data_IF_516286277828
#
_entry.id   IF_516286277828
#
_cell.length_a   1.000
_cell.length_b   1.000
_cell.length_c   1.000
_cell.angle_alpha   90.00
_cell.angle_beta   90.00
_cell.angle_gamma   90.00
#
_symmetry.space_group_name_H-M   'P 1'
#
loop_
_entity.id
_entity.type
_entity.pdbx_description
1 polymer ?
#
# COMPACT_ATOMS: atom_id res chain seq x y z
N UNK A 1 3.27 2.42 2.98
CA UNK A 1 2.74 3.71 2.42
C UNK A 1 3.76 4.67 2.64
N UNK A 2 3.76 6.15 2.42
CA UNK A 2 4.30 7.32 2.69
C UNK A 2 4.36 7.40 3.94
N UNK A 3 5.33 8.78 4.02
CA UNK A 3 4.89 9.03 5.68
C UNK A 3 4.03 10.31 4.92
N UNK A 4 2.72 10.17 5.88
CA UNK A 4 1.52 10.75 6.08
C UNK A 4 1.07 11.84 7.36
N UNK A 5 2.23 11.78 8.18
CA UNK A 5 1.97 12.82 9.13
C UNK A 5 2.42 14.51 8.55
N UNK A 6 2.99 14.39 7.78
CA UNK A 6 3.23 15.78 7.09
C UNK A 6 2.21 16.38 5.91
N UNK A 7 1.04 16.00 5.90
CA UNK A 7 0.46 15.97 4.51
C UNK A 7 -0.66 17.38 5.41
N UNK A 8 -0.40 17.83 6.82
CA UNK A 8 -0.89 19.08 7.89
C UNK A 8 -2.76 18.62 7.29
N UNK A 9 -3.14 17.57 7.33
CA UNK A 9 -4.57 17.22 6.95
C UNK A 9 -4.93 16.41 8.61
N UNK A 10 -5.48 16.98 9.44
CA UNK A 10 -6.15 16.83 10.91
C UNK A 10 -7.02 15.67 10.62
N UNK A 11 -7.71 15.37 9.78
CA UNK A 11 -8.48 14.37 9.62
C UNK A 11 -8.06 12.92 8.72
N UNK A 12 -7.03 12.94 8.15
CA UNK A 12 -6.20 12.00 7.57
C UNK A 12 -5.26 11.74 8.73
N UNK A 13 -4.69 12.63 9.73
CA UNK A 13 -4.19 11.92 10.80
C UNK A 13 -5.21 11.31 11.56
N UNK A 14 -6.42 11.95 11.81
CA UNK A 14 -7.76 11.23 12.84
C UNK A 14 -7.78 9.94 12.32
N UNK A 15 -7.89 9.59 11.20
CA UNK A 15 -8.46 8.42 10.77
C UNK A 15 -7.06 7.39 10.97
N UNK A 16 -6.15 7.65 11.01
CA UNK A 16 -4.93 6.43 11.17
C UNK A 16 -4.75 6.44 12.85
N UNK A 17 -4.76 7.52 13.24
CA UNK A 17 -5.08 7.05 15.04
C UNK A 17 -6.10 6.34 16.01
N UNK A 18 -7.14 6.52 14.38
CA UNK A 18 -8.44 5.19 15.28
C UNK A 18 -8.40 3.89 14.71
N UNK A 19 -7.39 3.60 13.92
CA UNK A 19 -6.71 2.33 13.01
C UNK A 19 -6.80 2.05 11.62
N UNK A 20 -7.10 3.04 11.51
CA UNK A 20 -7.72 3.34 9.74
C UNK A 20 -6.40 3.67 8.77
N UNK A 21 -5.58 2.13 8.92
CA UNK A 21 -4.40 2.35 8.47
C UNK A 21 -4.31 2.87 6.79
N UNK A 22 -5.23 2.68 5.89
CA UNK A 22 -5.82 2.87 4.56
C UNK A 22 -6.12 4.11 4.03
N UNK A 23 -6.66 5.17 5.39
CA UNK A 23 -6.85 6.57 5.62
C UNK A 23 -8.34 6.57 4.62
N UNK A 24 -8.80 5.22 4.30
CA UNK A 24 -10.71 5.30 3.63
C UNK A 24 -11.71 5.70 4.39
N UNK A 25 -12.36 6.92 3.74
CA UNK A 25 -13.33 7.64 4.47
C UNK A 25 -14.45 5.74 4.99
N UNK A 26 -15.15 5.74 5.97
CA UNK A 26 -15.40 4.83 6.30
C UNK A 26 -15.22 3.21 6.40
N UNK A 27 -13.35 3.37 6.71
CA UNK A 27 -13.12 2.35 7.01
C UNK A 27 -13.40 1.17 7.94
N UNK A 28 -13.73 -0.11 7.30
CA UNK A 28 -13.97 -1.50 8.41
C UNK A 28 -12.88 -2.08 8.50
N UNK A 29 -12.01 -2.75 9.23
CA UNK A 29 -11.48 -3.29 9.47
C UNK A 29 -11.57 -5.17 9.42
N UNK A 30 -12.72 -5.03 10.24
CA UNK A 30 -13.22 -6.23 9.84
C UNK A 30 -13.59 -6.71 8.55
N UNK A 31 -14.75 -5.84 8.15
CA UNK A 31 -15.32 -6.25 6.74
C UNK A 31 -13.68 -6.36 5.80
N UNK A 32 -12.49 -5.72 6.08
CA UNK A 32 -11.64 -6.17 5.28
C UNK A 32 -10.77 -7.49 5.35
N UNK A 33 -11.03 -7.89 6.65
CA UNK A 33 -10.37 -9.22 7.03
C UNK A 33 -11.29 -10.50 6.49
N UNK A 34 -12.05 -10.64 6.77
CA UNK A 34 -13.73 -11.28 6.29
C UNK A 34 -13.16 -10.95 4.61
N UNK A 35 -13.03 -10.71 4.34
CA UNK A 35 -12.99 -9.83 2.69
C UNK A 35 -11.66 -11.00 2.19
N UNK A 36 -10.50 -10.45 2.75
CA UNK A 36 -9.11 -11.47 2.89
C UNK A 36 -9.60 -12.75 2.97
N UNK A 37 -9.99 -12.98 4.23
CA UNK A 37 -10.07 -14.29 4.50
C UNK A 37 -11.06 -15.30 3.53
N UNK A 38 -11.89 -14.92 3.04
CA UNK A 38 -12.57 -15.59 2.01
C UNK A 38 -12.21 -15.61 0.66
N UNK A 39 -10.86 -14.91 0.04
CA UNK A 39 -10.14 -14.98 -0.85
C UNK A 39 -9.07 -15.35 -0.78
N UNK A 40 -8.84 -15.85 0.18
CA UNK A 40 -7.72 -16.64 1.00
C UNK A 40 -6.31 -16.19 0.55
N UNK A 41 -6.19 -14.86 1.14
CA UNK A 41 -5.40 -13.34 0.97
C UNK A 41 -4.95 -13.32 2.82
N UNK A 42 -3.65 -13.06 2.55
CA UNK A 42 -2.81 -12.07 3.94
C UNK A 42 -2.32 -10.59 3.67
N UNK A 43 -2.72 -9.59 4.24
CA UNK A 43 -2.37 -8.68 3.85
C UNK A 43 -1.18 -8.52 4.96
N UNK A 44 0.32 -8.46 4.68
CA UNK A 44 0.87 -7.88 5.40
C UNK A 44 0.92 -5.76 5.43
N UNK A 45 0.52 -5.25 6.63
CA UNK A 45 0.86 -3.76 6.70
C UNK A 45 2.43 -3.14 7.25
N UNK A 46 3.02 -2.85 6.18
CA UNK A 46 4.15 -2.20 6.47
C UNK A 46 3.91 -0.47 6.26
N UNK A 47 3.75 0.21 7.38
CA UNK A 47 3.86 1.36 7.56
C UNK A 47 5.43 2.45 7.73
N UNK A 48 5.00 3.53 7.41
CA UNK A 48 6.23 4.68 8.37
C UNK A 48 6.25 4.40 9.80
N UNK A 49 7.79 4.05 10.03
CA UNK A 49 8.10 3.78 11.64
C UNK A 49 7.11 4.87 12.79
N UNK A 50 6.62 5.77 12.52
CA UNK A 50 6.28 6.84 13.43
C UNK A 50 4.73 6.52 12.99
N UNK A 51 3.95 6.29 12.17
CA UNK A 51 2.89 5.66 12.06
C UNK A 51 2.95 3.86 12.66
N UNK A 52 3.20 3.31 13.38
CA UNK A 52 3.65 2.14 13.52
C UNK A 52 3.37 1.72 14.69
N UNK A 53 4.20 2.90 15.66
CA UNK A 53 3.35 2.95 16.79
C UNK A 53 2.28 3.04 17.26
N UNK A 54 1.08 3.37 16.08
CA UNK A 54 -0.16 3.39 16.38
C UNK A 54 -0.62 2.29 16.57
N UNK A 55 -0.23 1.28 16.11
CA UNK A 55 -0.90 -0.03 15.90
C UNK A 55 -0.11 -1.38 16.13
N UNK A 56 0.55 -0.93 17.15
CA UNK A 56 0.98 -2.18 18.24
C UNK A 56 0.48 -2.84 18.83
N UNK A 57 -0.89 -2.91 18.54
CA UNK A 57 -1.86 -3.42 19.70
C UNK A 57 -2.88 -4.17 18.51
N UNK A 58 -2.72 -4.22 17.66
CA UNK A 58 -3.71 -4.42 16.12
C UNK A 58 -2.74 -5.88 15.78
N UNK A 59 -1.93 -6.03 16.27
CA UNK A 59 -1.67 -7.76 15.50
C UNK A 59 -2.60 -8.33 16.23
N UNK A 60 -3.14 -8.58 17.12
CA UNK A 60 -3.66 -9.98 17.72
C UNK A 60 -5.29 -10.01 17.53
N UNK A 61 -6.06 -8.89 16.73
CA UNK A 61 -8.04 -9.03 16.37
C UNK A 61 -7.96 -9.28 15.14
N UNK A 62 -6.52 -9.25 14.03
CA UNK A 62 -7.11 -9.78 12.90
C UNK A 62 -6.49 -11.37 12.36
N UNK A 63 -7.29 -12.23 11.71
CA UNK A 63 -6.12 -13.50 11.06
C UNK A 63 -5.82 -13.23 9.84
N UNK A 64 -6.30 -11.97 8.91
CA UNK A 64 -5.67 -12.40 7.50
C UNK A 64 -5.15 -10.95 7.28
N UNK A 65 -4.95 -9.82 8.22
CA UNK A 65 -3.92 -9.10 8.49
C UNK A 65 -2.67 -8.69 9.58
N UNK A 66 -1.54 -8.94 9.07
CA UNK A 66 -0.52 -8.67 10.19
C UNK A 66 0.55 -7.26 9.80
N UNK A 67 0.86 -6.57 10.94
CA UNK A 67 1.78 -5.73 10.80
C UNK A 67 2.76 -5.68 11.23
N UNK A 68 3.73 -5.60 10.24
CA UNK A 68 5.20 -5.39 10.64
C UNK A 68 6.34 -4.35 10.50
N UNK A 69 7.07 -4.19 12.02
CA UNK A 69 7.72 -3.01 12.73
C UNK A 69 8.99 -3.20 11.67
N UNK A 70 10.02 -2.77 12.08
CA UNK A 70 11.44 -2.66 11.35
C UNK A 70 12.15 -3.70 13.15
N UNK A 71 11.42 -3.61 14.40
CA UNK A 71 12.04 -4.60 15.28
C UNK A 71 11.59 -5.61 14.99
N UNK A 72 10.88 -6.27 14.04
CA UNK A 72 10.51 -7.75 13.88
C UNK A 72 11.44 -7.75 13.03
N UNK A 73 10.88 -7.35 11.83
CA UNK A 73 12.29 -7.64 10.43
C UNK A 73 13.66 -7.74 11.43
N UNK A 74 14.20 -6.66 11.96
CA UNK A 74 15.56 -6.94 12.73
C UNK A 74 16.02 -8.13 13.81
N UNK A 75 14.78 -8.18 14.63
CA UNK A 75 15.03 -9.71 15.64
C UNK A 75 15.30 -11.35 14.95
N UNK A 76 14.59 -11.29 13.54
CA UNK A 76 13.84 -12.29 12.95
C UNK A 76 14.73 -12.45 11.77
N UNK A 77 15.55 -11.73 11.87
CA UNK A 77 17.13 -11.48 10.33
C UNK A 77 15.88 -11.58 9.28
N UNK A 78 14.81 -10.71 8.83
CA UNK A 78 14.45 -10.70 7.80
C UNK A 78 14.35 -8.98 6.90
N UNK A 79 15.04 -9.54 5.61
CA UNK A 79 15.03 -8.19 4.89
C UNK A 79 14.09 -8.24 4.07
N UNK A 80 13.70 -6.51 3.97
CA UNK A 80 12.11 -6.24 3.32
C UNK A 80 12.09 -6.67 2.12
N UNK A 81 13.07 -6.21 1.36
CA UNK A 81 13.16 -7.00 -0.18
C UNK A 81 12.90 -8.10 -0.43
N UNK A 82 13.48 -9.48 0.30
CA UNK A 82 13.46 -10.31 0.12
C UNK A 82 11.84 -11.12 0.57
N UNK A 83 10.99 -10.43 1.73
CA UNK A 83 9.51 -10.32 1.69
C UNK A 83 8.81 -9.90 0.47
N UNK A 84 9.39 -8.77 0.44
CA UNK A 84 8.63 -8.26 -1.29
C UNK A 84 8.20 -9.29 -1.88
N UNK A 85 9.60 -9.95 -2.30
CA UNK A 85 9.55 -11.21 -3.40
C UNK A 85 9.06 -12.05 -3.57
N UNK A 86 8.39 -12.30 -1.77
CA UNK A 86 7.88 -13.71 -1.34
C UNK A 86 6.11 -13.41 -2.09
N UNK A 87 5.96 -12.16 -1.77
CA UNK A 87 4.58 -11.53 -2.04
C UNK A 87 3.70 -11.60 -3.51
N UNK A 88 2.65 -11.94 -3.49
CA UNK A 88 1.85 -11.99 -5.06
C UNK A 88 1.59 -10.67 -5.78
N UNK A 89 1.10 -9.73 -5.04
CA UNK A 89 0.89 -8.33 -5.25
C UNK A 89 1.25 -7.39 -4.37
N UNK A 90 1.50 -6.10 -4.63
CA UNK A 90 1.53 -4.53 -3.80
C UNK A 90 0.43 -3.92 -3.16
N UNK A 91 0.27 -3.17 -2.21
CA UNK A 91 -0.16 -2.29 -2.14
C UNK A 91 0.08 -1.06 -1.83
N UNK A 92 0.68 -0.33 -2.64
CA UNK A 92 1.06 0.91 -2.28
C UNK A 92 0.33 2.40 -2.15
N UNK A 93 1.07 3.52 -2.06
CA UNK A 93 0.21 4.96 -2.48
C UNK A 93 1.80 5.65 -3.00
N UNK A 94 2.04 6.63 -2.57
CA UNK A 94 2.86 7.74 -3.70
C UNK A 94 4.43 7.45 -3.05
N UNK A 95 4.48 6.10 -2.40
CA UNK A 95 6.02 5.72 -1.95
C UNK A 95 6.72 5.25 -3.54
N UNK A 96 7.86 5.37 -3.75
CA UNK A 96 9.08 4.92 -4.44
C UNK A 96 9.38 3.18 -5.02
N UNK A 97 8.70 2.67 -3.17
CA UNK A 97 8.98 1.23 -3.35
C UNK A 97 8.42 0.25 -4.46
N UNK A 98 7.49 1.31 -5.55
CA UNK A 98 6.77 0.54 -6.38
C UNK A 98 7.62 0.21 -7.27
N UNK A 99 8.57 0.90 -7.63
CA UNK A 99 10.00 1.18 -8.98
C UNK A 99 10.94 -0.33 -8.48
N UNK A 100 10.76 -0.54 -7.39
CA UNK A 100 11.66 -1.40 -7.20
C UNK A 100 10.84 -2.81 -7.09
N UNK A 101 9.49 -2.72 -6.87
CA UNK A 101 8.23 -3.70 -7.10
C UNK A 101 8.25 -4.18 -8.43
N UNK A 102 8.32 -3.35 -9.97
CA UNK A 102 8.17 -3.18 -10.98
C UNK A 102 9.22 -4.78 -11.50
N UNK A 103 10.26 -4.85 -10.60
CA UNK A 103 11.42 -5.96 -11.43
C UNK A 103 10.77 -7.37 -10.77
N UNK A 104 9.81 -7.73 -10.27
CA UNK A 104 9.11 -8.71 -10.10
C UNK A 104 7.62 -8.83 -11.00
N UNK A 105 7.78 -7.71 -11.76
CA UNK A 105 6.53 -8.80 -12.52
C UNK A 105 4.91 -8.81 -12.14
N UNK A 106 4.55 -8.55 -11.05
CA UNK A 106 3.94 -8.72 -10.27
C UNK A 106 2.67 -7.48 -10.09
N UNK A 107 1.35 -7.84 -9.87
CA UNK A 107 0.50 -6.88 -9.70
C UNK A 107 0.58 -5.47 -8.67
N UNK A 108 -0.01 -4.40 -8.49
CA UNK A 108 0.38 -3.73 -8.17
C UNK A 108 -0.95 -2.44 -8.06
N UNK A 109 -1.59 -2.32 -6.90
CA UNK A 109 -2.23 -1.57 -6.43
C UNK A 109 -1.84 -0.32 -5.68
N UNK A 110 -2.85 1.07 -6.28
CA UNK A 110 -2.55 2.25 -5.70
C UNK A 110 -3.52 3.04 -5.28
N UNK A 111 -3.30 3.07 -4.04
CA UNK A 111 -4.05 3.84 -2.98
C UNK A 111 -4.02 5.33 -2.86
N UNK A 112 -5.03 6.40 -4.12
CA UNK A 112 -4.99 7.46 -4.28
C UNK A 112 -5.94 8.35 -3.32
N UNK A 113 -6.82 7.99 -2.93
CA UNK A 113 -7.81 8.67 -1.86
C UNK A 113 -7.07 9.85 -1.25
N UNK A 114 -5.99 9.84 -0.83
CA UNK A 114 -5.11 11.68 -0.47
C UNK A 114 -4.31 12.36 -1.33
N UNK A 115 -4.29 11.96 -2.66
CA UNK A 115 -3.33 12.69 -3.66
C UNK A 115 -3.95 13.89 -3.87
N UNK A 116 -4.32 14.67 -3.83
CA UNK A 116 -4.88 15.80 -3.75
C UNK A 116 -3.77 16.63 -2.37
N UNK A 117 -4.25 16.14 -1.47
CA UNK A 117 -3.49 16.16 -0.08
C UNK A 117 -1.82 16.27 -0.14
N UNK A 118 -1.72 15.26 -0.89
CA UNK A 118 -0.44 14.83 -0.76
C UNK A 118 0.34 15.78 -2.16
N UNK A 119 -0.09 16.33 -3.30
CA UNK A 119 0.19 17.23 -4.36
C UNK A 119 0.65 18.23 -3.40
N UNK A 120 -0.14 18.67 -2.89
CA UNK A 120 -0.22 20.26 -2.48
C UNK A 120 0.80 20.22 -1.64
N UNK A 121 1.12 19.28 -0.71
CA UNK A 121 2.32 19.19 0.08
C UNK A 121 3.76 19.11 0.08
N UNK A 122 3.82 18.42 -1.10
CA UNK A 122 4.93 17.44 -1.02
C UNK A 122 5.39 17.85 -2.64
N UNK A 123 4.20 17.97 -3.45
CA UNK A 123 4.63 18.12 -4.94
C UNK A 123 4.26 16.48 -5.56
N UNK A 124 4.11 16.24 -6.68
CA UNK A 124 4.69 15.03 -7.39
C UNK A 124 5.98 15.15 -7.98
N UNK A 125 6.55 14.08 -8.19
CA UNK A 125 8.16 14.32 -9.33
C UNK A 125 7.54 13.96 -10.47
N UNK A 126 6.31 12.83 -10.80
CA UNK A 126 5.47 12.80 -12.00
C UNK A 126 4.08 13.31 -12.34
N UNK A 127 3.72 13.96 -12.81
CA UNK A 127 2.18 14.73 -12.86
C UNK A 127 1.89 14.12 -14.40
N UNK A 128 0.84 13.78 -14.67
CA UNK A 128 -0.27 13.57 -14.09
C UNK A 128 0.10 12.13 -12.97
N UNK A 129 -0.61 11.52 -11.66
CA UNK A 129 -0.18 10.71 -11.15
C UNK A 129 -0.59 9.63 -11.96
N UNK A 130 -1.60 9.33 -11.97
CA UNK A 130 -2.25 8.09 -13.17
C UNK A 130 -1.85 7.87 -14.58
N UNK A 131 -0.94 8.22 -14.47
CA UNK A 131 -0.07 8.20 -15.58
C UNK A 131 1.25 7.49 -15.56
N UNK A 132 1.35 7.73 -14.17
CA UNK A 132 2.62 6.83 -13.56
C UNK A 132 2.06 5.60 -13.09
N UNK A 133 1.14 5.38 -13.00
CA UNK A 133 0.97 4.21 -11.79
C UNK A 133 0.45 3.05 -13.09
N UNK A 134 1.47 2.01 -12.93
CA UNK A 134 0.95 0.84 -13.85
C UNK A 134 -0.28 -0.20 -13.29
N UNK A 135 -1.24 0.03 -12.52
CA UNK A 135 -1.79 -0.59 -11.86
C UNK A 135 -3.25 0.62 -11.84
N UNK A 136 -4.20 -0.73 -10.97
CA UNK A 136 -5.57 0.56 -10.60
C UNK A 136 -5.27 1.14 -9.32
N UNK A 137 -5.76 2.30 -9.51
CA UNK A 137 -5.90 3.39 -8.92
C UNK A 137 -7.63 3.37 -7.90
N UNK A 138 -7.25 3.14 -6.67
CA UNK A 138 -7.98 2.83 -5.52
C UNK A 138 -8.54 4.08 -4.84
N UNK A 139 -9.42 4.42 -4.61
CA UNK A 139 -10.10 5.67 -3.70
C UNK A 139 -10.74 4.98 -2.10
N UNK A 140 -11.48 4.14 -2.12
CA UNK A 140 -12.04 3.32 -1.25
C UNK A 140 -11.84 1.87 -0.79
N UNK A 141 -12.32 1.74 0.57
CA UNK A 141 -12.39 0.30 1.04
C UNK A 141 -13.00 -0.91 -0.25
N UNK A 142 -14.22 -0.18 -0.70
CA UNK A 142 -15.17 -0.79 -1.70
C UNK A 142 -14.48 -0.89 -2.98
N UNK A 143 -13.42 -0.50 -3.22
CA UNK A 143 -12.85 -0.46 -4.75
C UNK A 143 -11.66 -1.31 -4.70
N UNK A 144 -10.82 -1.36 -3.47
CA UNK A 144 -9.89 -2.27 -2.69
C UNK A 144 -10.34 -3.08 -3.05
N UNK A 145 -11.22 -4.05 -2.25
CA UNK A 145 -12.38 -5.50 -2.06
C UNK A 145 -12.41 -5.76 -3.44
N UNK A 146 -12.98 -4.88 -4.46
CA UNK A 146 -13.49 -5.01 -5.99
C UNK A 146 -11.80 -6.00 -6.31
N UNK A 147 -11.09 -5.08 -6.32
CA UNK A 147 -9.52 -5.48 -7.05
C UNK A 147 -8.85 -6.89 -6.35
N UNK A 148 -8.86 -7.11 -4.66
CA UNK A 148 -8.79 -7.77 -4.72
C UNK A 148 -9.22 -9.18 -4.80
N UNK A 149 -10.48 -9.34 -5.52
CA UNK A 149 -11.07 -10.57 -5.67
C UNK A 149 -10.11 -11.27 -7.13
N UNK A 150 -9.58 -10.13 -8.14
CA UNK A 150 -8.74 -10.27 -8.93
C UNK A 150 -7.63 -9.52 -9.11
N UNK A 151 -6.51 -9.91 -8.60
CA UNK A 151 -5.47 -8.89 -8.15
C UNK A 151 -4.62 -9.20 -9.72
N UNK A 152 -4.31 -10.11 -9.97
CA UNK A 152 -3.88 -10.48 -11.07
C UNK A 152 -4.51 -10.19 -12.72
N UNK A 153 -4.53 -9.18 -12.85
CA UNK A 153 -4.88 -7.93 -13.71
C UNK A 153 -3.99 -8.09 -14.75
N UNK A 154 -3.42 -9.24 -16.22
CA UNK A 154 -2.21 -8.54 -16.70
C UNK A 154 -2.60 -7.68 -17.73
N UNK A 155 -3.79 -6.77 -17.59
CA UNK A 155 -4.66 -5.47 -18.43
C UNK A 155 -2.94 -4.31 -18.17
N UNK A 156 -2.14 -4.14 -17.01
CA UNK A 156 -0.79 -3.13 -16.72
C UNK A 156 0.11 -3.60 -17.15
N UNK A 157 0.71 -5.17 -17.29
CA UNK A 157 1.76 -5.81 -17.58
C UNK A 157 2.85 -5.04 -18.59
N UNK A 158 2.02 -4.30 -19.76
CA UNK A 158 3.02 -3.93 -20.52
C UNK A 158 3.04 -2.45 -19.80
N UNK A 159 2.35 -1.48 -19.09
CA UNK A 159 2.79 -0.65 -18.32
C UNK A 159 3.76 -0.94 -17.31
N UNK A 160 4.16 -1.43 -16.81
CA UNK A 160 4.66 -2.36 -15.69
C UNK A 160 6.04 -2.40 -16.58
N UNK A 161 6.30 -3.24 -17.80
CA UNK A 161 7.28 -3.30 -18.40
C UNK A 161 8.07 -2.16 -18.78
N UNK A 162 7.02 -0.93 -19.52
CA UNK A 162 7.09 0.65 -19.78
C UNK A 162 8.01 1.16 -18.75
N UNK A 163 7.49 0.94 -17.11
CA UNK A 163 7.89 2.23 -16.54
C UNK A 163 9.57 1.07 -15.70
N UNK A 164 9.50 -0.14 -15.32
CA UNK A 164 11.04 -0.83 -15.58
C UNK A 164 11.76 -0.21 -16.19
N UNK A 165 11.90 -0.66 -17.96
CA UNK A 165 13.25 -0.29 -18.70
C UNK A 165 12.93 1.86 -18.15
N UNK A 166 12.38 2.72 -18.69
CA UNK A 166 12.35 3.72 -18.09
C UNK A 166 13.62 4.04 -17.09
N UNK A 167 12.81 2.98 -16.28
CA UNK A 167 14.00 3.43 -14.50
C UNK A 167 15.31 2.69 -14.51
N UNK A 168 15.39 1.62 -15.52
CA UNK A 168 16.99 1.14 -15.85
C UNK A 168 17.59 1.96 -16.50
N UNK A 169 17.20 3.30 -17.05
CA UNK A 169 17.99 4.19 -18.08
C UNK A 169 18.32 5.15 -17.32
N UNK A 170 18.05 5.64 -16.39
CA UNK A 170 18.39 6.91 -15.34
C UNK A 170 19.32 5.95 -13.97
#
# INVERSE_FOLDING_TARGET
PTFRYELEDPSVMEMIKQGNFFAFLGFDPYGLNDALKDNHQYLIVKLHPYEMRMFDNFNSQFSNVAFLNNDYLFENNLDLYELLGDTDFLITDFSSIYFDYLYLDKPIIFITNYLKQYEKVRGLLLSPYEDVTPGPCVNSQKELLQVLRHPDDNQYRNQRFYWRELVDEV
#
